data_IF_895214983293
#
_entry.id   IF_895214983293
#
_cell.length_a   1.000
_cell.length_b   1.000
_cell.length_c   1.000
_cell.angle_alpha   90.00
_cell.angle_beta   90.00
_cell.angle_gamma   90.00
#
_symmetry.space_group_name_H-M   'P 1'
#
loop_
_entity.id
_entity.type
_entity.pdbx_description
1 polymer ?
#
# COMPACT_ATOMS: atom_id res chain seq x y z
N UNK A 1 -24.45 -20.86 -37.37
CA UNK A 1 -24.40 -19.77 -37.38
C UNK A 1 -23.78 -18.93 -36.14
N UNK A 2 -22.41 -19.06 -36.09
CA UNK A 2 -21.39 -18.34 -34.96
C UNK A 2 -21.55 -16.79 -35.08
N UNK A 3 -22.39 -16.63 -33.89
CA UNK A 3 -22.20 -15.20 -33.59
C UNK A 3 -21.04 -14.83 -33.26
N UNK A 4 -20.41 -13.74 -33.89
CA UNK A 4 -18.95 -13.38 -33.66
C UNK A 4 -19.50 -12.88 -32.56
N UNK A 5 -18.84 -12.60 -31.26
CA UNK A 5 -19.03 -11.65 -30.22
C UNK A 5 -17.34 -10.57 -30.98
N UNK A 6 -18.35 -9.51 -31.44
CA UNK A 6 -17.63 -8.61 -31.25
C UNK A 6 -18.18 -7.38 -30.04
N UNK A 7 -17.54 -7.39 -29.18
CA UNK A 7 -18.08 -6.78 -27.93
C UNK A 7 -16.55 -6.33 -26.67
N UNK A 8 -15.57 -5.38 -27.69
CA UNK A 8 -14.58 -4.98 -26.37
C UNK A 8 -15.28 -4.43 -25.87
N UNK A 9 -15.70 -4.64 -24.40
CA UNK A 9 -15.87 -4.61 -23.04
C UNK A 9 -15.67 -2.80 -22.54
N UNK A 10 -16.07 -2.10 -23.37
CA UNK A 10 -16.61 -0.81 -22.96
C UNK A 10 -16.35 -0.41 -21.48
N UNK A 11 -15.43 0.00 -21.42
CA UNK A 11 -15.75 0.73 -20.12
C UNK A 11 -16.80 1.71 -19.95
N UNK A 12 -18.14 1.43 -19.32
CA UNK A 12 -19.07 2.13 -19.11
C UNK A 12 -19.09 3.67 -18.77
N UNK A 13 -18.79 4.80 -19.50
CA UNK A 13 -18.70 6.00 -18.55
C UNK A 13 -19.42 6.47 -17.03
N UNK A 14 -18.07 6.04 -16.20
CA UNK A 14 -18.44 6.29 -14.77
C UNK A 14 -19.15 7.27 -13.83
N UNK A 15 -19.53 6.84 -13.03
CA UNK A 15 -20.48 7.93 -12.15
C UNK A 15 -19.08 8.27 -10.96
N UNK A 16 -19.16 9.91 -11.12
CA UNK A 16 -18.26 10.84 -10.16
C UNK A 16 -19.14 10.81 -9.15
N UNK A 17 -18.60 10.54 -7.77
CA UNK A 17 -19.29 11.12 -6.61
C UNK A 17 -18.37 11.76 -5.82
N UNK A 18 -18.91 12.90 -5.20
CA UNK A 18 -17.96 13.81 -4.32
C UNK A 18 -18.75 14.06 -3.15
N UNK A 19 -18.33 14.16 -2.16
CA UNK A 19 -18.52 14.79 -0.92
C UNK A 19 -17.77 15.72 -0.42
N UNK A 20 -17.83 16.65 -0.29
CA UNK A 20 -17.35 17.81 0.15
C UNK A 20 -17.67 18.95 1.57
N UNK A 21 -16.93 19.70 2.11
CA UNK A 21 -17.21 20.73 3.21
C UNK A 21 -17.02 22.19 2.65
N UNK A 22 -17.76 23.01 2.80
CA UNK A 22 -17.79 24.44 2.66
C UNK A 22 -18.01 25.19 3.64
N UNK A 23 -17.81 26.20 4.34
CA UNK A 23 -17.88 27.18 5.46
C UNK A 23 -18.97 26.39 6.25
N UNK A 24 -18.46 25.26 6.21
CA UNK A 24 -19.28 23.97 7.31
C UNK A 24 -20.82 23.39 7.41
N UNK A 25 -20.63 24.00 5.94
CA UNK A 25 -21.91 22.63 5.48
C UNK A 25 -21.45 21.85 4.83
N UNK A 26 -21.89 20.88 4.56
CA UNK A 26 -21.83 19.41 3.74
C UNK A 26 -22.53 19.40 2.24
N UNK A 27 -22.05 19.05 1.25
CA UNK A 27 -22.35 18.93 0.02
C UNK A 27 -22.02 17.52 -0.56
N UNK A 28 -22.84 16.86 -1.28
CA UNK A 28 -22.84 15.53 -2.06
C UNK A 28 -23.40 16.18 -3.17
N UNK A 29 -22.58 15.39 -4.48
CA UNK A 29 -22.51 15.46 -5.42
C UNK A 29 -22.40 14.36 -6.65
N UNK A 30 -23.54 14.54 -7.58
CA UNK A 30 -23.37 13.24 -8.61
C UNK A 30 -23.10 13.63 -10.01
N UNK A 31 -21.98 12.92 -10.60
CA UNK A 31 -21.58 13.92 -11.75
C UNK A 31 -20.42 14.55 -11.89
N UNK A 32 -20.61 15.28 -13.16
CA UNK A 32 -18.93 16.25 -13.32
C UNK A 32 -19.14 17.59 -12.96
N UNK A 33 -19.58 18.09 -12.75
CA UNK A 33 -20.13 19.46 -12.03
C UNK A 33 -20.61 19.59 -10.83
N UNK A 34 -20.62 20.74 -9.77
CA UNK A 34 -21.31 20.98 -8.78
C UNK A 34 -20.97 22.67 -8.76
N UNK A 35 -21.89 22.78 -7.76
CA UNK A 35 -22.09 24.47 -7.54
C UNK A 35 -20.98 24.97 -7.02
N UNK A 36 -19.60 24.16 -6.37
CA UNK A 36 -18.20 25.18 -6.34
C UNK A 36 -17.36 24.57 -6.72
N UNK A 37 -17.51 23.53 -7.90
CA UNK A 37 -16.44 23.00 -9.15
C UNK A 37 -16.78 22.65 -10.41
N UNK A 38 -15.81 22.29 -11.11
CA UNK A 38 -16.06 21.54 -12.51
C UNK A 38 -15.07 20.42 -12.56
N UNK A 39 -15.34 19.94 -13.58
CA UNK A 39 -14.03 18.48 -13.74
C UNK A 39 -13.68 18.37 -15.00
N UNK A 40 -12.54 18.31 -15.19
CA UNK A 40 -11.62 18.23 -16.51
C UNK A 40 -11.97 16.68 -16.38
N UNK A 41 -11.91 16.06 -17.72
CA UNK A 41 -11.88 14.36 -17.85
C UNK A 41 -11.54 13.81 -18.76
N UNK A 42 -10.67 12.68 -19.11
CA UNK A 42 -10.22 12.09 -20.31
C UNK A 42 -11.28 10.41 -20.03
N UNK A 43 -12.00 9.65 -20.39
CA UNK A 43 -11.98 8.31 -20.17
C UNK A 43 -12.17 7.60 -21.70
N UNK A 44 -11.37 7.00 -22.14
CA UNK A 44 -11.19 6.12 -23.26
C UNK A 44 -11.09 4.68 -22.74
N UNK A 45 -10.48 3.98 -23.30
CA UNK A 45 -10.03 2.30 -23.54
C UNK A 45 -9.05 2.21 -22.63
N UNK A 46 -8.13 3.46 -22.97
CA UNK A 46 -7.09 2.96 -22.10
C UNK A 46 -6.93 3.66 -20.41
N UNK A 47 -8.12 3.94 -20.10
CA UNK A 47 -8.39 4.75 -18.49
C UNK A 47 -9.41 5.45 -18.65
N UNK A 48 -8.91 6.12 -17.32
CA UNK A 48 -9.50 7.38 -16.72
C UNK A 48 -9.40 8.29 -16.21
N UNK A 49 -8.72 9.60 -16.27
CA UNK A 49 -7.74 10.74 -15.85
C UNK A 49 -9.16 11.71 -15.48
N UNK A 50 -9.17 12.60 -14.27
CA UNK A 50 -9.97 13.07 -13.64
C UNK A 50 -9.27 14.05 -12.69
N UNK A 51 -9.59 15.28 -13.24
CA UNK A 51 -9.20 16.58 -12.35
C UNK A 51 -9.91 17.27 -12.14
N UNK A 52 -9.95 17.88 -10.51
CA UNK A 52 -10.94 18.37 -10.11
C UNK A 52 -10.36 19.97 -10.37
N UNK A 53 -11.27 20.52 -10.16
CA UNK A 53 -11.35 22.41 -10.29
C UNK A 53 -12.13 23.05 -9.57
N UNK A 54 -11.67 23.09 -8.46
CA UNK A 54 -12.80 24.08 -7.11
C UNK A 54 -12.45 25.80 -7.54
N UNK A 55 -13.92 26.17 -7.75
CA UNK A 55 -13.98 27.65 -7.14
C UNK A 55 -13.55 28.52 -6.60
N UNK A 56 -13.98 27.88 -5.30
CA UNK A 56 -13.19 28.34 -4.11
C UNK A 56 -12.66 27.17 -3.19
N UNK A 57 -12.21 27.87 -2.24
CA UNK A 57 -11.29 26.18 -1.07
C UNK A 57 -12.50 25.84 -0.32
N UNK A 58 -12.56 24.39 -0.81
CA UNK A 58 -13.13 23.07 -0.69
C UNK A 58 -12.43 21.76 0.40
N UNK A 59 -12.98 21.93 1.38
CA UNK A 59 -12.48 20.44 2.25
C UNK A 59 -13.28 19.61 1.55
N UNK A 60 -12.49 18.17 1.12
CA UNK A 60 -12.79 16.89 0.70
C UNK A 60 -13.06 15.67 1.91
N UNK A 61 -14.41 15.50 1.61
CA UNK A 61 -14.62 14.32 2.67
C UNK A 61 -14.64 12.93 1.82
N UNK A 62 -15.05 12.77 0.70
CA UNK A 62 -14.95 11.46 -0.16
C UNK A 62 -14.80 11.76 -1.75
N UNK A 63 -14.52 10.41 -2.57
CA UNK A 63 -14.56 10.59 -3.78
C UNK A 63 -14.11 9.67 -4.43
N UNK A 64 -15.08 9.24 -5.27
CA UNK A 64 -15.10 8.04 -6.12
C UNK A 64 -16.00 7.90 -7.82
N UNK A 65 -15.16 7.18 -7.91
CA UNK A 65 -16.02 6.73 -9.49
C UNK A 65 -16.65 5.37 -9.64
N UNK A 66 -17.55 5.40 -9.79
CA UNK A 66 -18.12 3.88 -10.13
C UNK A 66 -18.35 3.38 -11.65
N UNK A 67 -18.05 2.32 -11.94
CA UNK A 67 -18.13 1.45 -13.32
C UNK A 67 -19.41 0.95 -13.05
N UNK A 68 -20.58 0.53 -13.77
CA UNK A 68 -21.11 -1.27 -13.60
C UNK A 68 -20.36 -2.11 -14.86
N UNK A 69 -20.05 -2.95 -13.94
CA UNK A 69 -19.40 -4.39 -14.51
C UNK A 69 -20.14 -5.35 -14.70
N UNK A 70 -20.21 -6.12 -15.30
CA UNK A 70 -20.95 -7.68 -15.63
C UNK A 70 -19.57 -8.91 -15.46
N UNK A 71 -19.96 -9.08 -14.01
CA UNK A 71 -18.93 -10.01 -13.47
C UNK A 71 -19.54 -11.56 -14.12
N UNK A 72 -18.51 -12.12 -14.59
CA UNK A 72 -18.55 -13.10 -15.14
C UNK A 72 -18.44 -14.49 -13.85
N UNK A 73 -19.27 -16.00 -14.04
CA UNK A 73 -19.02 -16.64 -12.87
C UNK A 73 -17.49 -16.85 -12.57
N UNK A 74 -16.69 -17.04 -13.49
CA UNK A 74 -15.07 -17.41 -12.84
C UNK A 74 -14.13 -16.40 -13.25
N UNK A 75 -15.04 -15.66 -13.25
CA UNK A 75 -13.89 -14.22 -13.25
C UNK A 75 -13.17 -14.14 -11.70
N UNK A 76 -12.16 -13.33 -11.51
CA UNK A 76 -11.35 -13.41 -10.48
C UNK A 76 -11.01 -12.18 -10.09
N UNK A 77 -11.37 -11.35 -9.26
CA UNK A 77 -10.61 -10.16 -8.55
C UNK A 77 -9.37 -10.34 -7.48
N UNK A 78 -8.45 -9.15 -8.11
CA UNK A 78 -7.08 -9.63 -7.60
C UNK A 78 -7.44 -8.07 -6.27
N UNK A 79 -6.91 -9.07 -4.94
CA UNK A 79 -7.09 -8.08 -3.53
C UNK A 79 -5.76 -8.10 -3.45
N UNK A 80 -5.33 -6.86 -2.83
CA UNK A 80 -4.00 -6.14 -2.65
C UNK A 80 -4.29 -5.39 -1.23
N UNK A 81 -3.89 -5.62 -0.51
CA UNK A 81 -3.46 -4.83 0.83
C UNK A 81 -2.67 -3.73 0.91
N UNK A 82 -2.94 -2.74 2.09
CA UNK A 82 -1.31 -2.00 1.68
C UNK A 82 -0.38 -2.53 2.64
N UNK A 83 -0.76 -3.68 3.79
CA UNK A 83 0.72 -3.87 4.28
C UNK A 83 0.75 -5.29 4.09
N UNK A 84 2.29 -6.33 4.84
CA UNK A 84 2.27 -7.64 4.38
C UNK A 84 1.78 -8.09 4.68
N UNK A 85 1.23 -7.38 6.07
CA UNK A 85 -0.09 -8.51 7.02
C UNK A 85 -1.78 -8.56 5.94
N UNK A 86 -1.48 -8.24 5.48
CA UNK A 86 -2.87 -8.07 4.28
C UNK A 86 -2.89 -9.33 3.38
N UNK A 87 -4.20 -9.89 2.88
CA UNK A 87 -4.58 -11.00 2.21
C UNK A 87 -3.87 -10.15 0.74
N UNK A 88 -3.08 -10.79 -0.33
CA UNK A 88 -2.57 -10.27 -1.54
C UNK A 88 -3.46 -11.64 -2.36
N UNK A 89 -4.13 -11.94 -3.28
CA UNK A 89 -4.62 -12.56 -4.03
C UNK A 89 -5.76 -12.76 -4.81
N UNK A 90 -6.21 -13.99 -5.54
CA UNK A 90 -7.66 -13.40 -6.44
C UNK A 90 -8.73 -14.41 -5.38
N UNK A 91 -9.77 -13.73 -5.25
CA UNK A 91 -11.32 -14.16 -5.09
C UNK A 91 -11.76 -13.85 -6.15
N UNK A 92 -13.39 -15.13 -5.81
CA UNK A 92 -14.43 -14.97 -6.88
C UNK A 92 -15.59 -14.64 -5.73
N UNK A 93 -16.20 -14.55 -6.73
CA UNK A 93 -17.87 -13.92 -6.22
C UNK A 93 -18.14 -14.92 -4.94
N UNK A 94 -17.82 -16.05 -4.55
CA UNK A 94 -18.26 -16.80 -3.28
C UNK A 94 -17.39 -16.47 -2.29
N UNK A 95 -15.96 -16.19 -2.54
CA UNK A 95 -15.09 -15.89 -1.44
C UNK A 95 -15.60 -14.88 -0.73
N UNK A 96 -15.38 -14.67 0.53
CA UNK A 96 -15.71 -13.93 2.13
C UNK A 96 -14.01 -13.08 2.60
N UNK A 97 -14.32 -11.79 1.90
CA UNK A 97 -12.76 -11.35 2.28
C UNK A 97 -13.10 -10.69 3.78
N UNK A 98 -12.61 -11.10 4.64
CA UNK A 98 -12.91 -10.82 6.41
C UNK A 98 -12.12 -9.94 6.94
N UNK A 99 -10.71 -9.75 6.33
CA UNK A 99 -9.65 -9.44 7.23
C UNK A 99 -8.94 -9.82 8.20
N UNK A 100 -8.99 -8.82 9.31
CA UNK A 100 -8.05 -9.75 10.55
C UNK A 100 -9.09 -9.37 11.34
N UNK A 101 -10.53 -9.33 11.13
CA UNK A 101 -12.01 -9.13 12.07
C UNK A 101 -12.09 -10.41 12.66
N UNK A 102 -11.78 -12.00 12.25
CA UNK A 102 -12.04 -12.85 13.26
C UNK A 102 -10.93 -12.91 14.59
N UNK A 103 -9.69 -12.44 13.91
CA UNK A 103 -8.45 -12.53 15.61
C UNK A 103 -8.80 -10.90 16.20
N UNK A 104 -10.01 -10.54 15.97
CA UNK A 104 -10.85 -9.57 16.85
C UNK A 104 -11.01 -9.74 18.51
N UNK A 105 -11.25 -11.12 18.62
CA UNK A 105 -12.12 -11.50 19.31
C UNK A 105 -11.37 -12.27 20.53
N UNK A 106 -9.75 -12.36 20.25
CA UNK A 106 -8.83 -12.87 21.06
C UNK A 106 -7.95 -12.69 22.45
N UNK A 107 -7.74 -11.20 22.21
CA UNK A 107 -7.39 -10.50 22.74
C UNK A 107 -7.58 -8.74 22.94
N UNK A 108 -7.67 -7.60 23.75
CA UNK A 108 -7.61 -6.85 23.75
C UNK A 108 -6.63 -6.08 22.85
N UNK A 109 -5.23 -6.17 23.42
CA UNK A 109 -4.35 -5.86 22.53
C UNK A 109 -4.40 -6.32 21.18
N UNK A 110 -4.60 -7.57 20.52
CA UNK A 110 -4.90 -8.08 19.34
C UNK A 110 -5.29 -7.43 18.42
N UNK A 111 -6.80 -7.07 19.52
CA UNK A 111 -7.50 -6.20 18.37
C UNK A 111 -7.00 -4.57 18.20
N UNK A 112 -6.65 -4.09 19.01
CA UNK A 112 -5.84 -2.69 19.17
C UNK A 112 -4.98 -2.75 17.88
N UNK A 113 -3.83 -3.44 17.99
CA UNK A 113 -3.03 -3.88 16.87
C UNK A 113 -3.34 -4.02 15.61
N UNK A 114 -4.49 -5.06 15.88
CA UNK A 114 -5.21 -5.27 13.92
C UNK A 114 -6.39 -4.32 13.59
N UNK A 115 -6.31 -2.98 14.44
CA UNK A 115 -7.01 -2.01 14.07
C UNK A 115 -6.48 -0.89 13.62
N UNK A 116 -5.27 -0.92 14.33
CA UNK A 116 -4.39 0.27 14.20
C UNK A 116 -3.56 0.13 12.84
N UNK A 117 -3.45 -1.55 12.23
CA UNK A 117 -2.00 -1.90 11.44
C UNK A 117 -3.01 -2.05 10.07
N UNK A 118 -2.36 -1.60 9.17
CA UNK A 118 -2.79 -1.82 7.85
C UNK A 118 -3.69 -0.55 7.19
N UNK A 119 -4.79 -1.44 6.16
CA UNK A 119 -5.44 -0.91 5.71
C UNK A 119 -6.95 -0.55 6.48
N UNK A 120 -6.95 -1.59 7.51
CA UNK A 120 -8.26 -1.79 8.25
C UNK A 120 -8.51 -0.01 9.18
N UNK A 121 -8.58 0.61 8.93
CA UNK A 121 -8.66 2.26 9.57
C UNK A 121 -9.69 2.97 8.64
N UNK A 122 -9.41 2.40 7.03
CA UNK A 122 -9.59 3.55 5.96
C UNK A 122 -10.05 2.64 5.07
N UNK A 123 -9.71 1.31 5.32
CA UNK A 123 -10.99 0.31 3.75
C UNK A 123 -12.03 -0.19 4.46
N UNK A 124 -13.05 -0.51 3.83
CA UNK A 124 -14.37 -1.61 4.11
C UNK A 124 -14.02 -2.70 3.56
N UNK A 125 -14.54 -3.33 4.92
CA UNK A 125 -14.58 -4.67 4.86
C UNK A 125 -15.85 -5.45 5.34
N UNK A 126 -16.52 -5.63 4.03
CA UNK A 126 -17.82 -5.90 4.49
C UNK A 126 -17.77 -7.96 4.32
N UNK A 127 -18.24 -8.24 5.58
CA UNK A 127 -18.12 -9.87 5.58
C UNK A 127 -19.16 -10.61 4.77
N UNK A 128 -19.21 -10.52 3.14
CA UNK A 128 -20.32 -10.78 2.46
C UNK A 128 -19.68 -11.31 1.37
N UNK A 129 -20.13 -12.51 0.68
CA UNK A 129 -19.47 -12.88 -0.95
C UNK A 129 -19.21 -11.40 -2.06
N UNK A 130 -18.34 -11.90 -2.57
CA UNK A 130 -18.00 -10.94 -3.42
C UNK A 130 -17.66 -9.45 -3.39
N UNK A 131 -17.73 -8.99 -2.14
CA UNK A 131 -16.97 -7.38 -1.70
C UNK A 131 -15.73 -7.75 -1.64
N UNK A 132 -14.86 -6.49 -2.73
CA UNK A 132 -13.34 -6.96 -1.89
C UNK A 132 -12.96 -5.79 -2.31
N UNK A 133 -11.86 -5.64 -1.58
CA UNK A 133 -10.87 -3.91 -2.21
C UNK A 133 -9.04 -4.60 -2.62
N UNK A 134 -8.87 -3.38 -3.06
CA UNK A 134 -7.28 -3.49 -3.48
C UNK A 134 -6.85 -2.11 -3.56
N UNK A 135 -5.82 -2.02 -3.03
CA UNK A 135 -5.15 -0.75 -3.07
C UNK A 135 -4.06 -0.68 -4.44
N UNK A 136 -3.95 0.27 -4.90
CA UNK A 136 -3.07 1.06 -6.31
C UNK A 136 -3.50 0.12 -7.76
N UNK A 137 -3.60 -0.92 -7.51
CA UNK A 137 -3.83 -1.58 -8.87
C UNK A 137 -4.98 -3.21 -8.39
N UNK A 138 -5.03 -3.19 -9.58
CA UNK A 138 -5.92 -4.78 -9.51
C UNK A 138 -5.95 -5.31 -10.87
N UNK A 139 -6.62 -6.18 -10.58
CA UNK A 139 -7.01 -6.86 -11.72
C UNK A 139 -8.26 -7.83 -11.90
N UNK A 140 -9.15 -8.02 -12.86
CA UNK A 140 -9.66 -8.71 -13.18
C UNK A 140 -9.81 -10.08 -14.07
N UNK A 141 -9.62 -11.17 -13.95
CA UNK A 141 -8.62 -12.45 -14.56
C UNK A 141 -10.04 -13.20 -15.00
N UNK A 142 -10.35 -13.55 -16.17
CA UNK A 142 -11.01 -14.57 -17.25
C UNK A 142 -10.09 -15.52 -17.57
N UNK A 143 -9.93 -16.96 -16.79
CA UNK A 143 -8.73 -17.82 -17.77
C UNK A 143 -7.84 -17.20 -18.12
N UNK A 144 -6.92 -17.07 -18.82
CA UNK A 144 -5.42 -16.41 -19.25
C UNK A 144 -5.76 -15.28 -19.67
N UNK A 145 -6.62 -14.07 -19.89
CA UNK A 145 -6.79 -13.01 -19.83
C UNK A 145 -7.03 -12.45 -18.47
N UNK A 146 -6.09 -11.06 -18.83
CA UNK A 146 -6.25 -9.96 -17.24
C UNK A 146 -6.80 -9.15 -17.95
N UNK A 147 -7.50 -7.84 -17.13
CA UNK A 147 -7.67 -6.47 -17.50
C UNK A 147 -7.30 -6.28 -16.01
N UNK A 148 -6.46 -5.27 -16.65
CA UNK A 148 -5.86 -4.60 -14.96
C UNK A 148 -5.83 -3.16 -15.47
N UNK A 149 -6.24 -2.47 -14.21
CA UNK A 149 -6.38 -1.31 -13.36
C UNK A 149 -5.41 -0.85 -12.56
N UNK A 150 -4.50 0.23 -13.19
CA UNK A 150 -3.71 0.98 -12.56
C UNK A 150 -3.87 2.21 -12.15
N UNK A 151 -3.95 2.81 -11.01
CA UNK A 151 -3.61 4.13 -10.54
C UNK A 151 -1.79 4.80 -11.07
N UNK A 152 -2.00 6.20 -11.27
CA UNK A 152 -0.79 6.49 -11.62
C UNK A 152 -0.84 7.87 -10.45
N UNK A 153 -1.81 8.00 -9.55
CA UNK A 153 -1.99 9.75 -8.74
C UNK A 153 -1.92 9.37 -7.40
N UNK A 154 -0.77 8.09 -7.00
CA UNK A 154 -0.65 7.63 -5.56
C UNK A 154 -0.05 9.20 -4.69
N UNK A 155 0.83 9.83 -5.43
CA UNK A 155 1.06 11.03 -4.81
C UNK A 155 0.11 11.88 -4.18
N UNK A 156 -1.01 11.91 -4.50
CA UNK A 156 -2.42 12.40 -4.48
C UNK A 156 -3.02 12.09 -3.21
N UNK A 157 -3.28 10.95 -2.49
CA UNK A 157 -3.47 9.97 -1.64
C UNK A 157 -4.13 8.93 -2.03
N UNK A 158 -4.26 7.73 -1.44
CA UNK A 158 -4.48 6.58 -2.36
C UNK A 158 -5.54 6.37 -2.83
N UNK A 159 -5.09 5.01 -3.74
CA UNK A 159 -6.26 4.71 -4.52
C UNK A 159 -6.73 3.49 -4.20
N UNK A 160 -7.93 3.55 -4.08
CA UNK A 160 -8.31 1.83 -3.56
C UNK A 160 -9.30 1.65 -4.22
N UNK A 161 -9.66 0.47 -5.09
CA UNK A 161 -10.88 -0.78 -5.71
C UNK A 161 -11.72 -0.99 -5.27
N UNK A 162 -12.95 -1.04 -5.30
CA UNK A 162 -13.58 -1.98 -4.91
C UNK A 162 -14.24 -3.03 -6.27
N UNK A 163 -14.70 -4.37 -6.21
CA UNK A 163 -15.61 -4.84 -6.13
C UNK A 163 -16.91 -5.09 -5.48
N UNK A 164 -17.72 -5.32 -5.84
CA UNK A 164 -19.21 -5.47 -5.42
C UNK A 164 -19.88 -6.58 -6.41
N UNK A 165 -19.63 -7.24 -6.55
CA UNK A 165 -20.27 -8.43 -8.22
C UNK A 165 -21.44 -8.45 -7.83
N UNK A 166 -22.13 -9.11 -6.22
CA UNK A 166 -23.47 -9.06 -6.25
C UNK A 166 -24.24 -7.57 -6.80
N UNK A 167 -23.75 -6.56 -6.95
CA UNK A 167 -24.69 -5.09 -7.16
C UNK A 167 -23.96 -5.13 -8.65
N UNK A 168 -22.91 -5.56 -9.24
CA UNK A 168 -22.17 -5.25 -10.67
C UNK A 168 -21.52 -4.22 -10.78
N UNK A 169 -20.69 -3.63 -9.15
CA UNK A 169 -19.97 -2.36 -9.54
C UNK A 169 -19.12 -2.59 -9.28
N UNK A 170 -18.24 -2.02 -9.80
CA UNK A 170 -16.35 -1.85 -9.82
C UNK A 170 -16.47 -0.24 -9.65
N UNK A 171 -15.60 0.07 -8.44
CA UNK A 171 -15.56 1.29 -7.95
C UNK A 171 -13.80 1.88 -7.61
N UNK A 172 -13.54 3.15 -7.72
CA UNK A 172 -12.37 3.61 -7.63
C UNK A 172 -12.70 4.94 -6.51
N UNK A 173 -11.67 4.52 -5.15
CA UNK A 173 -12.02 5.58 -4.39
C UNK A 173 -10.57 5.71 -4.34
N UNK A 174 -10.93 7.50 -3.64
CA UNK A 174 -9.42 8.00 -3.57
C UNK A 174 -9.68 8.65 -1.64
N UNK A 175 -8.39 8.18 -1.33
CA UNK A 175 -8.11 8.64 0.24
C UNK A 175 -7.78 10.20 0.12
N UNK A 176 -9.01 10.99 -0.01
CA UNK A 176 -8.91 12.52 0.49
C UNK A 176 -9.59 13.26 1.68
N UNK A 177 -10.15 12.34 2.40
CA UNK A 177 -10.50 12.50 3.71
C UNK A 177 -9.88 13.96 4.57
N UNK A 178 -10.58 15.32 4.51
CA UNK A 178 -10.15 16.45 5.47
C UNK A 178 -9.06 17.13 4.33
N UNK A 179 -8.62 16.77 3.55
CA UNK A 179 -7.76 17.47 2.19
C UNK A 179 -8.74 18.94 1.63
N UNK A 180 -8.04 19.74 1.88
CA UNK A 180 -8.54 21.27 1.44
C UNK A 180 -8.01 21.67 0.23
N UNK A 181 -8.40 21.74 -0.62
CA UNK A 181 -8.18 22.36 -2.11
C UNK A 181 -8.88 23.40 -2.63
N UNK A 182 -7.67 24.26 -2.85
CA UNK A 182 -7.84 25.63 -3.81
C UNK A 182 -7.51 25.70 -4.81
N UNK A 183 -6.92 24.81 -5.64
CA UNK A 183 -6.48 24.64 -6.95
C UNK A 183 -6.88 23.72 -7.63
N UNK A 184 -6.48 23.40 -9.19
CA UNK A 184 -6.87 21.87 -9.80
C UNK A 184 -6.06 20.78 -9.02
N UNK A 185 -6.76 20.16 -8.82
CA UNK A 185 -6.35 18.42 -8.07
C UNK A 185 -6.69 16.94 -9.32
N UNK A 186 -5.38 16.60 -9.59
CA UNK A 186 -6.02 15.41 -10.11
C UNK A 186 -6.25 14.53 -9.37
N UNK A 187 -7.66 13.79 -9.41
CA UNK A 187 -8.46 13.49 -8.20
C UNK A 187 -8.11 11.63 -8.58
N UNK A 188 -8.10 11.70 -10.03
CA UNK A 188 -7.91 10.09 -10.66
C UNK A 188 -6.59 9.94 -11.76
N UNK A 189 -6.00 9.26 -12.05
CA UNK A 189 -4.92 8.79 -13.21
C UNK A 189 -5.34 7.52 -12.99
N UNK A 190 -6.16 6.61 -13.76
CA UNK A 190 -6.24 5.13 -13.77
C UNK A 190 -6.11 5.18 -15.02
N UNK A 191 -4.87 3.78 -15.41
CA UNK A 191 -4.95 3.24 -16.74
C UNK A 191 -5.27 1.56 -16.73
N UNK A 192 -5.97 1.20 -17.81
CA UNK A 192 -6.41 0.39 -18.07
C UNK A 192 -5.58 -0.47 -19.30
N UNK A 193 -5.32 -1.74 -18.42
CA UNK A 193 -4.86 -3.02 -19.86
C UNK A 193 -4.83 -4.22 -19.86
N UNK A 194 -5.29 -4.58 -21.26
CA UNK A 194 -6.04 -5.77 -21.25
C UNK A 194 -4.83 -6.67 -22.25
N UNK A 195 -4.81 -7.88 -21.42
CA UNK A 195 -3.75 -9.35 -22.37
C UNK A 195 -3.39 -10.30 -21.69
N UNK A 196 -2.23 -10.56 -21.61
CA UNK A 196 -1.61 -11.88 -20.88
C UNK A 196 -1.05 -11.42 -19.78
N UNK A 197 -0.88 -11.80 -18.83
CA UNK A 197 -0.17 -11.49 -17.20
C UNK A 197 0.81 -10.25 -17.51
N UNK A 198 2.23 -11.13 -18.07
CA UNK A 198 3.61 -10.11 -18.13
C UNK A 198 3.16 -9.21 -18.79
N UNK A 199 2.25 -9.09 -20.14
CA UNK A 199 2.03 -7.55 -21.06
C UNK A 199 1.45 -6.98 -20.09
N UNK A 200 0.17 -6.72 -19.34
CA UNK A 200 -0.20 -5.94 -18.87
C UNK A 200 0.66 -5.05 -17.82
N UNK A 201 1.62 -6.02 -16.78
CA UNK A 201 2.02 -5.80 -15.88
C UNK A 201 3.48 -4.91 -16.66
N UNK A 202 4.33 -5.12 -17.21
CA UNK A 202 5.31 -4.53 -18.09
C UNK A 202 4.50 -3.14 -18.59
N UNK A 203 3.04 -3.22 -19.35
CA UNK A 203 2.68 -1.96 -19.80
C UNK A 203 2.38 -1.06 -18.98
N UNK A 204 1.57 -1.47 -17.78
CA UNK A 204 1.96 -0.75 -16.08
C UNK A 204 2.75 -0.25 -15.90
N UNK A 205 3.69 -0.98 -15.40
CA UNK A 205 5.41 -0.66 -15.01
C UNK A 205 6.17 0.82 -16.02
N UNK A 206 6.07 0.28 -17.54
CA UNK A 206 6.42 1.24 -18.40
C UNK A 206 5.79 2.55 -18.57
N UNK A 207 4.55 2.10 -18.09
CA UNK A 207 3.88 4.01 -18.11
C UNK A 207 3.65 4.59 -16.73
N UNK A 208 4.43 4.05 -15.46
CA UNK A 208 4.97 5.12 -14.41
C UNK A 208 5.84 5.77 -14.47
N UNK A 209 6.78 5.69 -15.37
CA UNK A 209 7.74 6.28 -15.81
C UNK A 209 8.88 6.28 -14.72
N UNK A 210 8.82 5.17 -14.08
CA UNK A 210 9.70 5.51 -13.00
C UNK A 210 11.46 5.72 -13.16
N UNK A 211 12.06 6.28 -12.98
CA UNK A 211 13.00 6.27 -13.49
C UNK A 211 14.05 5.62 -13.06
N UNK A 212 14.91 4.97 -14.35
CA UNK A 212 15.71 4.12 -14.43
C UNK A 212 16.75 3.87 -12.87
N UNK A 213 16.63 3.15 -12.03
CA UNK A 213 17.03 2.61 -10.85
C UNK A 213 18.10 1.72 -11.36
N UNK A 214 19.46 2.01 -10.39
CA UNK A 214 20.45 0.35 -10.90
C UNK A 214 19.62 -0.79 -10.17
N UNK A 215 20.53 -1.73 -11.49
CA UNK A 215 19.99 -3.30 -11.20
C UNK A 215 20.73 -3.49 -10.02
N UNK A 216 19.69 -4.09 -9.20
CA UNK A 216 20.15 -4.62 -7.80
C UNK A 216 20.05 -6.65 -8.41
N UNK A 217 21.57 -6.92 -8.39
CA UNK A 217 21.59 -8.41 -8.69
C UNK A 217 20.78 -9.02 -7.44
N UNK A 218 20.10 -10.86 -7.79
CA UNK A 218 19.49 -11.36 -6.99
C UNK A 218 20.18 -10.77 -5.96
N UNK A 219 20.12 -10.46 -4.39
CA UNK A 219 20.64 -10.92 -3.08
C UNK A 219 19.74 -11.85 -2.69
N UNK A 220 20.62 -13.00 -1.89
CA UNK A 220 20.36 -14.21 -0.32
C UNK A 220 21.00 -13.62 0.78
N UNK A 221 20.74 -13.75 1.53
CA UNK A 221 21.09 -13.48 2.89
C UNK A 221 20.59 -13.99 4.49
N UNK A 222 21.44 -13.64 5.36
CA UNK A 222 21.19 -13.88 6.70
C UNK A 222 20.44 -12.38 7.69
N UNK A 223 19.54 -12.64 7.88
CA UNK A 223 19.01 -11.83 9.18
C UNK A 223 18.68 -12.62 10.65
N UNK A 224 19.25 -11.62 11.14
CA UNK A 224 18.94 -12.20 12.63
C UNK A 224 17.58 -12.32 13.45
N UNK A 225 16.51 -11.85 12.80
CA UNK A 225 15.42 -11.94 13.44
C UNK A 225 14.66 -12.89 13.88
N UNK A 226 14.79 -14.48 12.40
CA UNK A 226 13.77 -15.22 12.96
C UNK A 226 14.50 -15.89 13.95
N UNK A 227 15.93 -16.00 14.45
CA UNK A 227 16.09 -16.85 15.67
C UNK A 227 15.69 -16.32 17.00
N UNK A 228 16.12 -15.20 16.94
CA UNK A 228 16.71 -14.55 18.00
C UNK A 228 15.97 -12.81 18.34
N UNK A 229 14.78 -12.85 17.64
CA UNK A 229 14.84 -11.17 17.52
C UNK A 229 15.37 -9.96 17.75
N UNK A 230 14.74 -9.36 18.97
CA UNK A 230 15.41 -7.97 19.72
C UNK A 230 16.50 -8.59 20.53
N UNK A 231 16.85 -9.77 20.72
CA UNK A 231 17.86 -10.96 21.64
C UNK A 231 19.26 -11.05 20.83
N UNK A 232 19.56 -10.25 20.57
CA UNK A 232 20.86 -10.07 19.73
C UNK A 232 22.09 -9.31 20.42
N UNK A 233 23.36 -9.53 20.41
CA UNK A 233 24.36 -8.82 20.88
C UNK A 233 25.73 -9.29 20.07
N UNK A 234 26.75 -8.38 20.15
CA UNK A 234 28.01 -8.53 19.27
C UNK A 234 28.34 -10.07 19.41
N UNK A 235 28.53 -10.79 20.57
CA UNK A 235 28.97 -12.37 20.26
C UNK A 235 28.18 -12.69 19.86
N UNK A 236 26.85 -12.75 19.68
CA UNK A 236 25.46 -13.93 18.90
C UNK A 236 25.57 -13.06 17.56
N UNK A 237 26.28 -12.07 17.08
CA UNK A 237 26.64 -11.62 15.94
C UNK A 237 27.81 -12.43 15.54
N UNK A 238 28.28 -11.97 15.91
CA UNK A 238 30.31 -13.00 15.10
C UNK A 238 30.28 -13.96 15.22
N UNK A 239 29.63 -14.92 16.23
CA UNK A 239 29.40 -16.29 16.03
C UNK A 239 28.70 -16.46 15.12
N UNK A 240 27.33 -16.06 14.30
CA UNK A 240 26.94 -16.55 13.31
C UNK A 240 27.36 -16.20 12.26
N UNK A 241 27.92 -14.97 11.69
CA UNK A 241 28.96 -14.73 10.71
C UNK A 241 29.86 -15.40 10.57
N UNK A 242 30.50 -16.27 11.85
CA UNK A 242 31.72 -16.81 11.26
C UNK A 242 31.07 -18.30 10.92
N UNK A 243 29.70 -18.61 11.11
CA UNK A 243 28.66 -19.85 10.73
C UNK A 243 28.47 -20.09 9.69
N UNK A 244 28.45 -18.51 9.20
CA UNK A 244 27.74 -18.19 7.56
C UNK A 244 28.80 -18.49 7.04
N UNK A 245 30.20 -18.46 7.31
CA UNK A 245 31.01 -19.21 6.00
C UNK A 245 31.11 -20.03 5.59
N UNK A 246 30.25 -21.26 5.82
CA UNK A 246 30.13 -22.77 5.14
C UNK A 246 29.17 -22.72 4.23
N UNK A 247 28.12 -20.97 4.55
CA UNK A 247 27.11 -21.06 3.17
C UNK A 247 27.27 -20.06 2.19
N UNK A 248 28.84 -19.87 2.65
CA UNK A 248 29.16 -18.22 1.27
C UNK A 248 29.10 -18.18 -0.01
N UNK A 249 29.10 -19.45 -0.82
CA UNK A 249 28.69 -18.84 -2.07
C UNK A 249 27.44 -18.78 -2.27
N UNK A 250 26.57 -18.91 -1.60
CA UNK A 250 25.09 -19.18 -1.50
C UNK A 250 24.65 -17.71 -1.17
N UNK A 251 25.00 -16.67 0.06
CA UNK A 251 24.57 -15.43 0.58
C UNK A 251 25.46 -14.60 0.46
N UNK A 252 25.07 -13.77 -0.02
CA UNK A 252 25.56 -11.73 -0.26
C UNK A 252 25.52 -11.31 0.78
N UNK A 253 24.51 -11.05 1.61
CA UNK A 253 24.48 -10.54 2.80
C UNK A 253 24.05 -10.45 3.99
N UNK A 254 24.63 -9.99 4.75
CA UNK A 254 24.26 -10.38 6.25
C UNK A 254 23.49 -9.34 6.79
N UNK A 255 22.58 -9.46 7.54
CA UNK A 255 22.23 -8.27 8.15
C UNK A 255 21.56 -8.33 9.45
N UNK A 256 21.86 -7.24 10.26
CA UNK A 256 21.29 -7.06 11.80
C UNK A 256 20.15 -6.84 11.65
N UNK A 257 19.00 -7.51 12.49
CA UNK A 257 17.73 -7.01 12.42
C UNK A 257 17.75 -6.23 13.69
N UNK A 258 16.18 -5.96 13.84
CA UNK A 258 15.66 -5.37 15.21
C UNK A 258 16.72 -5.54 16.58
N UNK A 259 17.06 -4.78 17.66
CA UNK A 259 17.71 -4.82 18.65
C UNK A 259 18.80 -4.47 18.49
N UNK A 260 19.26 -3.80 18.11
CA UNK A 260 20.87 -2.89 17.92
C UNK A 260 21.01 -1.91 18.71
N UNK A 261 19.54 -1.06 18.08
CA UNK A 261 19.41 0.52 18.83
C UNK A 261 19.26 0.46 19.87
N UNK A 262 19.29 1.23 21.04
CA UNK A 262 18.55 1.32 22.58
C UNK A 262 17.12 1.44 22.01
N UNK A 263 16.11 2.51 21.46
CA UNK A 263 15.00 1.96 21.26
C UNK A 263 14.50 2.29 19.56
N UNK A 264 13.58 2.05 18.94
CA UNK A 264 12.96 1.81 17.46
C UNK A 264 12.62 3.34 18.03
N UNK A 265 12.94 4.27 17.01
CA UNK A 265 13.63 5.42 16.41
C UNK A 265 14.77 6.15 16.40
N UNK A 266 15.26 5.60 17.20
CA UNK A 266 17.20 6.49 17.74
C UNK A 266 18.04 5.01 16.39
N UNK A 267 17.95 5.73 15.39
CA UNK A 267 18.40 4.58 14.26
C UNK A 267 19.79 4.71 14.34
N UNK A 268 20.20 6.31 14.67
CA UNK A 268 21.95 6.16 14.62
C UNK A 268 22.69 6.23 16.12
N UNK A 269 21.85 5.64 16.84
CA UNK A 269 22.64 5.12 18.27
C UNK A 269 22.63 3.50 18.31
N UNK A 270 23.28 2.86 19.11
CA UNK A 270 23.10 1.29 19.63
C UNK A 270 23.50 1.25 20.74
N UNK A 271 23.04 -0.30 21.33
CA UNK A 271 22.89 -0.48 23.04
C UNK A 271 24.15 -0.75 22.76
N UNK A 272 25.17 0.17 23.65
CA UNK A 272 26.44 -0.13 24.00
C UNK A 272 26.87 -1.43 25.14
N UNK A 273 26.06 -1.74 25.63
CA UNK A 273 25.91 -2.47 26.68
C UNK A 273 25.99 -4.08 25.91
N UNK A 274 25.25 -4.71 24.52
CA UNK A 274 24.79 -5.21 23.90
C UNK A 274 26.29 -5.65 22.68
N UNK A 275 26.72 -3.76 22.40
CA UNK A 275 27.49 -3.39 21.35
C UNK A 275 28.26 -2.82 22.10
N UNK A 276 29.51 -3.32 23.06
CA UNK A 276 30.58 -2.69 23.26
C UNK A 276 31.59 -1.89 22.54
N UNK A 277 31.61 -2.43 20.78
CA UNK A 277 32.63 -2.01 20.23
C UNK A 277 31.92 -0.58 19.02
N UNK A 278 30.46 -1.08 19.20
CA UNK A 278 30.13 -0.33 18.00
C UNK A 278 29.44 -1.23 16.58
N UNK A 279 28.31 -0.64 15.74
CA UNK A 279 27.90 -1.17 14.83
C UNK A 279 29.05 -1.29 13.78
N UNK A 280 30.00 -0.77 13.67
CA UNK A 280 31.21 -0.20 12.47
C UNK A 280 31.97 -1.03 12.92
N UNK A 281 32.07 -2.26 14.03
CA UNK A 281 32.88 -3.40 14.66
C UNK A 281 32.42 -4.47 13.43
N UNK A 282 31.43 -4.04 13.99
CA UNK A 282 30.10 -5.71 13.62
C UNK A 282 30.23 -5.43 11.79
N UNK A 283 30.21 -4.16 11.26
CA UNK A 283 30.07 -3.80 9.91
C UNK A 283 31.73 -4.21 8.62
N UNK A 284 32.50 -3.82 9.46
CA UNK A 284 33.82 -4.10 9.18
C UNK A 284 33.73 -5.54 9.16
N UNK A 285 33.73 -6.19 10.22
CA UNK A 285 33.96 -7.70 10.43
C UNK A 285 32.72 -8.71 8.98
N UNK A 286 31.79 -7.97 8.74
CA UNK A 286 31.31 -8.66 7.77
C UNK A 286 31.62 -8.36 6.37
N UNK A 287 32.04 -7.20 6.24
CA UNK A 287 32.84 -6.68 5.30
C UNK A 287 34.17 -7.51 4.75
N UNK A 288 35.24 -8.25 5.73
CA UNK A 288 36.35 -9.13 6.08
C UNK A 288 35.46 -9.83 5.73
N UNK A 289 34.78 -10.82 5.85
CA UNK A 289 34.07 -12.01 5.23
C UNK A 289 33.28 -11.77 3.75
N UNK A 290 33.90 -10.96 3.15
CA UNK A 290 33.27 -10.74 1.70
C UNK A 290 31.78 -10.42 1.43
N UNK A 291 31.40 -10.43 3.17
CA UNK A 291 29.71 -9.86 2.76
C UNK A 291 29.02 -8.78 2.44
N UNK A 292 27.81 -8.31 1.88
CA UNK A 292 27.29 -7.20 2.00
C UNK A 292 26.56 -6.68 3.32
N UNK A 293 26.71 -5.63 4.37
CA UNK A 293 26.59 -5.06 5.62
C UNK A 293 24.82 -4.77 5.76
N UNK A 294 24.11 -5.15 6.29
CA UNK A 294 22.51 -5.12 6.02
C UNK A 294 22.47 -4.71 7.46
N UNK A 295 21.20 -3.25 7.99
CA UNK A 295 20.57 -3.14 9.22
C UNK A 295 19.26 -3.10 9.08
N UNK A 296 18.33 -2.78 9.58
CA UNK A 296 17.38 -2.94 9.72
C UNK A 296 16.80 -1.57 10.52
N UNK A 297 16.00 -1.16 9.46
CA UNK A 297 15.03 -0.24 10.35
C UNK A 297 13.43 -0.21 10.23
N UNK A 298 13.25 0.60 10.90
CA UNK A 298 11.86 1.31 10.76
C UNK A 298 11.34 2.49 10.85
N UNK A 299 11.89 3.38 9.29
CA UNK A 299 12.31 5.18 9.67
C UNK A 299 10.94 5.73 10.09
N UNK A 300 9.54 4.53 9.45
CA UNK A 300 8.45 5.87 10.47
C UNK A 300 7.61 5.65 11.71
N UNK A 301 8.57 4.46 12.60
CA UNK A 301 8.09 4.47 13.88
C UNK A 301 9.24 4.44 14.73
N UNK A 302 8.52 4.97 15.74
CA UNK A 302 9.45 5.51 17.08
C UNK A 302 8.38 5.14 18.48
N UNK A 303 9.80 4.25 19.21
CA UNK A 303 9.12 3.70 20.83
C UNK A 303 8.29 4.86 21.20
N UNK A 304 7.31 4.84 21.99
CA UNK A 304 6.72 5.97 22.70
C UNK A 304 7.25 6.12 24.09
N UNK A 305 7.50 6.91 24.56
CA UNK A 305 7.66 7.54 25.97
C UNK A 305 9.10 7.47 26.33
N UNK A 306 10.02 6.92 25.23
CA UNK A 306 11.67 5.86 25.09
C UNK A 306 12.18 6.96 24.54
N UNK A 307 12.14 6.70 22.94
CA UNK A 307 13.24 7.28 21.99
C UNK A 307 13.12 8.86 22.09
N UNK A 308 14.52 9.56 22.08
CA UNK A 308 15.20 10.99 21.95
C UNK A 308 14.49 11.56 20.84
N UNK A 309 14.16 10.98 19.73
CA UNK A 309 13.16 11.80 18.59
C UNK A 309 11.78 12.19 18.81
N UNK A 310 10.97 11.98 20.24
CA UNK A 310 10.07 12.24 20.74
C UNK A 310 10.32 13.76 21.82
N UNK A 311 11.28 13.88 22.03
CA UNK A 311 11.91 14.86 22.61
C UNK A 311 12.18 16.19 21.96
N UNK A 312 13.24 15.12 20.68
CA UNK A 312 14.19 16.11 19.87
C UNK A 312 12.90 16.64 18.85
N UNK A 313 12.60 16.19 18.15
CA UNK A 313 11.70 16.31 17.02
C UNK A 313 9.94 15.82 16.94
N UNK A 314 9.44 16.40 17.87
CA UNK A 314 7.88 16.95 18.11
C UNK A 314 7.07 16.77 16.71
N UNK A 315 8.02 18.01 16.20
CA UNK A 315 7.08 18.08 14.93
C UNK A 315 7.21 16.94 13.90
N UNK A 316 8.24 15.63 13.85
CA UNK A 316 7.72 14.71 12.95
C UNK A 316 6.82 13.49 13.36
N UNK A 317 6.22 13.83 14.52
CA UNK A 317 4.78 13.14 14.94
C UNK A 317 4.08 13.36 13.91
N UNK A 318 3.41 11.91 13.47
CA UNK A 318 2.34 12.16 13.22
C UNK A 318 0.99 12.09 13.84
N UNK A 319 0.01 13.47 14.23
CA UNK A 319 -1.28 13.28 15.00
C UNK A 319 -2.77 12.80 14.27
N UNK A 320 -3.43 11.82 15.48
CA UNK A 320 -4.88 12.71 14.62
C UNK A 320 -5.58 13.62 14.86
N UNK A 321 -6.75 13.53 14.82
CA UNK A 321 -7.85 14.65 14.71
C UNK A 321 -7.34 15.17 16.08
N UNK A 322 -7.55 14.01 17.24
CA UNK A 322 -7.10 14.94 18.61
C UNK A 322 -5.90 15.82 18.70
N UNK A 323 -4.65 16.03 17.63
CA UNK A 323 -3.60 16.64 18.10
C UNK A 323 -2.59 15.06 19.09
N UNK A 324 -3.57 14.43 19.49
CA UNK A 324 -2.34 13.16 19.73
C UNK A 324 -1.48 12.13 18.82
N UNK A 325 -0.36 11.80 19.20
CA UNK A 325 0.90 11.27 18.63
C UNK A 325 0.37 9.80 18.35
#
# INVERSE_FOLDING_TARGET
MKRKSQGGNRMNKPVFRLKYSLAGAVYETVGYSGPHFSVITVNDESGVKLTLIPSRPITLISASLEFWHEYEKNEKFFVNGYQSWTTSGEMSAEDIYRGTTPLAGVTKYTKDMAITSGDYAFTRYEPRPGFFHSFTYTYLRRGDEFELFGSLSERNGYTVFYSDMEKHIFSVEKDVEGLTISEPYEMFDIVRFVGGYDEVFDKYFATMSLPAKKRVDRLTGYTSWYNYFQKIDENIILRDLKGLSRARESVNIFQIDDGYEPFVGDWLDYNGRDFPNGMKTIADAVHREGYLAGIWLAPFNVQRGKSRILKEHPDWLIRNPDGKP
#
